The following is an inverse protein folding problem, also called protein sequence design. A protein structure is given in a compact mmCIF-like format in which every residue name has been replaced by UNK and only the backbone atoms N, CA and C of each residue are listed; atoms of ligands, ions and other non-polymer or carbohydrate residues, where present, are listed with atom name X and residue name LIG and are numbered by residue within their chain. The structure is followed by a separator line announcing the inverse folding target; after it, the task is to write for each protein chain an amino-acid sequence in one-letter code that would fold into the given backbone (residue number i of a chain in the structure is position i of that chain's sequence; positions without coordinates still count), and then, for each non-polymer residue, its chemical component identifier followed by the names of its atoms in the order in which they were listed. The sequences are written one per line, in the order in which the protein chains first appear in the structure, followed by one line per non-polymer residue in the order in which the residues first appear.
data_IF_225716369057
#
_entry.id   IF_225716369057
#
_cell.length_a   1.000
_cell.length_b   1.000
_cell.length_c   1.000
_cell.angle_alpha   90.00
_cell.angle_beta   90.00
_cell.angle_gamma   90.00
#
_symmetry.space_group_name_H-M   'P 1'
#
loop_
_entity.id
_entity.type
_entity.pdbx_description
1 polymer ?
#
# COMPACT_ATOMS: atom_id res chain seq x y z
N UNK A 1 23.07 10.89 18.66
CA UNK A 1 21.51 11.13 18.56
C UNK A 1 21.46 12.49 17.48
N UNK A 2 20.34 12.11 16.70
CA UNK A 2 19.86 13.15 16.28
C UNK A 2 19.37 14.41 16.48
N UNK A 3 19.04 15.82 16.08
CA UNK A 3 19.01 17.31 16.53
C UNK A 3 17.25 17.20 16.85
N UNK A 4 16.55 17.58 17.69
CA UNK A 4 15.45 17.21 18.13
C UNK A 4 14.92 17.78 16.54
N UNK A 5 14.84 18.61 16.01
CA UNK A 5 14.09 19.55 14.83
C UNK A 5 13.69 18.37 13.90
N UNK A 6 15.75 18.02 13.44
CA UNK A 6 15.58 16.72 12.78
C UNK A 6 14.19 15.18 13.04
N UNK A 7 14.36 14.93 14.18
CA UNK A 7 13.25 14.24 14.94
C UNK A 7 11.98 14.24 14.62
N UNK A 8 11.74 15.71 15.03
CA UNK A 8 10.19 16.14 14.99
C UNK A 8 10.28 16.14 13.25
N UNK A 9 10.42 16.64 12.44
CA UNK A 9 10.48 16.07 11.46
C UNK A 9 9.79 14.67 10.33
N UNK A 10 11.56 13.60 11.06
CA UNK A 10 10.63 12.48 10.92
C UNK A 10 9.88 11.84 11.25
N UNK A 11 9.35 12.23 12.80
CA UNK A 11 8.31 11.77 13.55
C UNK A 11 6.81 12.39 13.03
N UNK A 12 7.16 13.30 12.14
CA UNK A 12 5.60 13.94 11.45
C UNK A 12 5.48 13.02 10.13
N UNK A 13 6.38 13.18 9.34
CA UNK A 13 7.03 12.13 8.05
C UNK A 13 6.32 11.01 8.61
N UNK A 14 6.71 10.06 9.60
CA UNK A 14 6.08 8.58 9.78
C UNK A 14 4.33 8.82 10.14
N UNK A 15 4.42 9.56 10.97
CA UNK A 15 2.53 9.87 11.37
C UNK A 15 2.01 10.35 9.70
N UNK A 16 2.31 10.82 9.12
CA UNK A 16 1.74 10.75 7.99
C UNK A 16 1.24 9.64 7.00
N UNK A 17 2.54 9.15 6.47
CA UNK A 17 2.88 7.72 5.68
C UNK A 17 2.44 6.56 6.61
N UNK A 18 2.30 6.14 7.45
CA UNK A 18 2.00 5.31 8.33
C UNK A 18 0.71 5.10 9.13
N UNK A 19 -0.36 5.12 8.14
CA UNK A 19 -1.95 5.29 9.06
C UNK A 19 -2.46 3.83 8.50
N UNK A 20 -3.83 4.32 9.43
CA UNK A 20 -4.70 3.03 9.25
C UNK A 20 -5.33 3.24 8.17
N UNK A 21 -5.73 1.95 7.19
CA UNK A 21 -6.55 2.07 5.91
C UNK A 21 -7.27 0.91 6.11
N UNK A 22 -8.54 0.65 5.39
CA UNK A 22 -9.39 -0.35 4.97
C UNK A 22 -9.92 -0.77 3.92
N UNK A 23 -9.38 -1.68 3.60
CA UNK A 23 -9.55 -1.88 2.26
C UNK A 23 -8.18 -1.69 1.16
N UNK A 24 -8.40 -1.21 -0.05
CA UNK A 24 -7.85 -0.71 -1.25
C UNK A 24 -7.83 0.83 -1.08
N UNK A 25 -7.20 1.85 -0.99
CA UNK A 25 -7.32 2.95 -1.19
C UNK A 25 -7.72 3.32 -2.42
N UNK A 26 -7.45 2.45 -3.25
CA UNK A 26 -7.86 3.14 -4.55
C UNK A 26 -9.22 3.04 -5.39
N UNK A 27 -10.03 1.92 -5.03
CA UNK A 27 -11.59 1.55 -5.19
C UNK A 27 -12.53 2.50 -3.79
N UNK A 28 -11.59 2.66 -3.04
CA UNK A 28 -12.16 3.64 -1.81
C UNK A 28 -12.05 5.45 -2.65
N UNK A 29 -11.06 5.76 -3.15
CA UNK A 29 -10.95 6.97 -3.63
C UNK A 29 -11.87 7.04 -4.85
N UNK A 30 -12.26 6.18 -5.48
CA UNK A 30 -13.32 5.94 -6.80
C UNK A 30 -14.68 6.21 -5.75
N UNK A 31 -14.80 5.26 -5.06
CA UNK A 31 -16.37 5.84 -4.47
C UNK A 31 -16.30 7.05 -3.70
N UNK A 32 -15.50 7.68 -2.86
CA UNK A 32 -15.40 8.85 -2.66
C UNK A 32 -15.30 9.59 -3.52
N UNK A 33 -14.56 10.14 -4.96
CA UNK A 33 -15.69 10.73 -5.59
C UNK A 33 -16.82 10.29 -6.09
N UNK A 34 -17.15 9.34 -6.80
CA UNK A 34 -18.53 9.25 -6.51
C UNK A 34 -19.46 10.22 -5.72
N UNK A 35 -19.14 9.47 -4.41
CA UNK A 35 -20.10 10.04 -3.22
C UNK A 35 -20.30 11.69 -3.23
N UNK A 36 -19.27 12.55 -3.98
CA UNK A 36 -19.37 13.74 -4.04
C UNK A 36 -20.19 14.26 -5.08
N UNK A 37 -19.99 13.22 -6.27
CA UNK A 37 -20.26 13.98 -7.37
C UNK A 37 -21.81 13.82 -6.93
N UNK A 38 -22.74 12.36 -6.37
CA UNK A 38 -23.90 12.00 -6.37
C UNK A 38 -24.38 13.40 -5.12
N UNK A 39 -23.39 13.33 -3.86
CA UNK A 39 -23.71 14.43 -3.04
C UNK A 39 -24.63 15.89 -3.89
N UNK A 40 -23.84 16.32 -4.38
CA UNK A 40 -23.57 17.79 -5.88
C UNK A 40 -25.05 17.48 -6.45
N UNK A 41 -25.52 16.04 -7.54
CA UNK A 41 -26.24 16.25 -8.00
C UNK A 41 -27.48 16.01 -7.32
N UNK A 42 -27.62 15.75 -5.79
CA UNK A 42 -28.46 15.92 -5.23
C UNK A 42 -29.68 14.54 -5.02
N UNK A 43 -29.72 13.45 -6.11
CA UNK A 43 -30.05 12.64 -6.11
C UNK A 43 -29.56 10.99 -6.69
N UNK A 44 -29.94 10.01 -6.56
CA UNK A 44 -29.67 8.47 -7.49
C UNK A 44 -29.08 8.58 -8.66
N UNK A 45 -27.93 8.76 -9.49
CA UNK A 45 -27.43 8.81 -10.88
C UNK A 45 -28.52 7.73 -11.49
N UNK A 46 -29.01 7.88 -12.45
CA UNK A 46 -29.29 7.12 -13.70
C UNK A 46 -27.98 6.49 -14.26
N UNK A 47 -27.17 7.22 -14.97
CA UNK A 47 -25.17 6.61 -15.43
C UNK A 47 -24.54 7.49 -14.49
N UNK A 48 -23.76 6.97 -14.30
CA UNK A 48 -22.21 7.18 -13.80
C UNK A 48 -21.08 7.00 -14.66
N UNK A 49 -20.31 7.89 -15.35
CA UNK A 49 -19.11 7.50 -15.77
C UNK A 49 -17.84 8.33 -15.38
N UNK A 50 -17.27 6.97 -15.02
CA UNK A 50 -15.72 7.00 -14.55
C UNK A 50 -14.64 6.88 -15.30
N UNK A 51 -13.89 7.89 -15.12
CA UNK A 51 -12.66 8.44 -16.37
C UNK A 51 -11.55 8.08 -15.35
N UNK A 52 -10.83 7.08 -15.27
CA UNK A 52 -9.90 6.93 -14.36
C UNK A 52 -8.19 6.80 -14.81
N UNK A 53 -7.48 8.02 -14.08
CA UNK A 53 -5.70 7.34 -14.47
C UNK A 53 -5.51 5.92 -14.83
N UNK A 54 -4.54 5.80 -15.68
CA UNK A 54 -3.94 4.19 -15.85
C UNK A 54 -3.97 3.39 -14.43
N UNK A 55 -2.83 4.11 -12.86
CA UNK A 55 -2.74 3.55 -12.21
C UNK A 55 -3.65 3.12 -11.15
N UNK A 56 -4.87 4.48 -10.70
CA UNK A 56 -5.93 4.09 -10.32
C UNK A 56 -6.43 2.69 -11.13
N UNK A 57 -7.30 2.74 -11.96
CA UNK A 57 -7.55 1.62 -12.66
C UNK A 57 -6.85 0.30 -12.40
N UNK A 58 -5.78 -0.16 -12.77
CA UNK A 58 -5.12 -0.98 -12.48
C UNK A 58 -4.88 -1.56 -10.92
N UNK A 59 -5.08 -0.37 -10.20
CA UNK A 59 -4.76 -1.00 -8.80
C UNK A 59 -6.20 -1.40 -7.93
N UNK A 60 -7.36 -0.89 -8.67
CA UNK A 60 -8.40 -1.17 -8.39
C UNK A 60 -10.08 -2.31 -8.77
N UNK A 61 -9.19 -2.87 -10.39
CA UNK A 61 -10.00 -3.51 -10.82
C UNK A 61 -10.08 -4.86 -10.18
N UNK A 62 -9.14 -5.81 -9.50
CA UNK A 62 -8.78 -7.04 -9.16
C UNK A 62 -9.08 -7.00 -7.48
N UNK A 63 -9.37 -5.81 -6.09
CA UNK A 63 -9.36 -6.22 -5.24
C UNK A 63 -10.84 -6.30 -4.76
N UNK A 64 -10.92 -6.93 -3.58
CA UNK A 64 -11.80 -7.01 -2.54
C UNK A 64 -12.31 -6.01 -2.18
N UNK A 65 -13.32 -5.32 -2.29
CA UNK A 65 -14.09 -4.48 -1.72
C UNK A 65 -14.74 -4.70 -0.35
N UNK A 66 -14.56 -3.87 0.50
CA UNK A 66 -14.55 -4.20 1.97
C UNK A 66 -15.70 -4.20 1.93
N UNK A 67 -16.50 -5.64 2.82
CA UNK A 67 -17.56 -6.31 3.44
C UNK A 67 -18.62 -6.88 2.62
N UNK A 68 -18.33 -6.49 1.15
CA UNK A 68 -19.28 -6.88 0.00
C UNK A 68 -18.76 -8.31 -0.32
N UNK A 69 -18.11 -8.79 -0.22
CA UNK A 69 -17.85 -10.57 -0.86
C UNK A 69 -17.48 -10.33 -2.40
N UNK A 70 -17.42 -9.27 -2.79
CA UNK A 70 -17.53 -8.62 -4.32
C UNK A 70 -16.35 -8.06 -4.69
N UNK A 71 -15.76 -8.18 -6.04
CA UNK A 71 -14.49 -7.57 -6.66
C UNK A 71 -14.95 -6.02 -7.69
N UNK A 72 -13.61 -5.59 -7.41
CA UNK A 72 -13.26 -4.53 -8.55
C UNK A 72 -14.40 -3.20 -8.25
N UNK A 73 -14.03 -2.44 -9.08
CA UNK A 73 -14.60 -0.95 -8.96
C UNK A 73 -16.45 -0.87 -9.29
N UNK A 74 -16.69 -2.05 -10.02
CA UNK A 74 -18.27 -1.49 -10.69
C UNK A 74 -19.08 -1.88 -9.17
N UNK A 75 -19.18 -2.70 -8.24
CA UNK A 75 -19.12 -2.77 -6.74
C UNK A 75 -18.75 -1.12 -6.18
N UNK A 76 -17.84 -0.55 -5.58
CA UNK A 76 -17.18 0.29 -5.33
C UNK A 76 -18.25 1.46 -5.81
N UNK A 77 -18.31 1.70 -6.86
CA UNK A 77 -18.93 2.68 -7.64
C UNK A 77 -20.46 2.84 -7.56
N UNK A 78 -21.24 1.51 -7.06
CA UNK A 78 -22.59 1.10 -6.92
C UNK A 78 -22.57 1.88 -5.71
N UNK A 79 -21.94 1.25 -4.82
CA UNK A 79 -21.70 1.82 -3.22
C UNK A 79 -21.32 3.35 -2.80
N UNK A 80 -20.84 3.81 -3.39
CA UNK A 80 -20.29 5.09 -3.42
C UNK A 80 -21.66 6.12 -3.93
N UNK A 81 -22.29 5.80 -4.78
CA UNK A 81 -23.66 6.16 -5.17
C UNK A 81 -24.75 5.90 -4.10
N UNK A 82 -24.93 4.71 -3.36
CA UNK A 82 -25.97 4.19 -3.07
C UNK A 82 -26.18 4.60 -1.31
N UNK A 83 -24.66 4.63 -0.25
CA UNK A 83 -24.48 4.59 0.56
C UNK A 83 -23.25 5.57 1.40
N UNK A 84 -22.54 6.00 -0.14
CA UNK A 84 -21.36 6.64 0.06
C UNK A 84 -21.82 8.10 0.58
N UNK A 85 -20.62 8.40 1.70
CA UNK A 85 -20.43 9.72 1.92
C UNK A 85 -19.34 10.78 2.37
N UNK A 86 -19.10 11.25 1.38
CA UNK A 86 -17.99 12.35 1.35
C UNK A 86 -16.83 12.56 2.35
N UNK A 87 -17.72 12.85 3.01
CA UNK A 87 -16.98 13.30 4.58
C UNK A 87 -16.60 12.55 5.71
N UNK A 88 -16.91 11.19 5.20
CA UNK A 88 -15.98 9.66 5.62
C UNK A 88 -14.54 9.96 5.15
N UNK A 89 -14.32 10.53 3.97
CA UNK A 89 -13.09 10.17 3.35
C UNK A 89 -12.80 8.71 2.75
N UNK A 90 -12.11 8.07 3.18
CA UNK A 90 -11.67 6.75 2.68
C UNK A 90 -12.64 5.79 3.43
N UNK A 91 -12.97 5.95 4.06
CA UNK A 91 -14.12 5.08 5.17
C UNK A 91 -15.80 5.26 4.39
N UNK A 92 -15.45 5.87 3.26
CA UNK A 92 -16.70 6.13 2.28
C UNK A 92 -17.75 5.53 2.71
N UNK A 93 -17.75 4.28 2.68
CA UNK A 93 -19.16 3.56 2.37
C UNK A 93 -19.22 2.46 3.72
N UNK A 94 -18.58 3.13 4.73
CA UNK A 94 -18.32 2.03 5.96
C UNK A 94 -20.10 1.73 7.25
N UNK A 95 -21.09 2.93 6.62
CA UNK A 95 -22.34 2.32 6.72
C UNK A 95 -22.86 1.56 5.86
N UNK A 96 -22.46 0.30 5.11
CA UNK A 96 -22.53 -0.44 4.18
C UNK A 96 -23.68 -1.52 5.30
N UNK A 97 -25.29 -1.56 4.79
CA UNK A 97 -25.70 -2.95 5.19
C UNK A 97 -25.77 -3.71 4.01
N UNK A 98 -26.74 -4.46 4.59
CA UNK A 98 -27.10 -6.12 3.66
C UNK A 98 -28.17 -5.38 2.56
N UNK A 99 -28.52 -4.80 3.30
CA UNK A 99 -30.03 -4.20 2.22
C UNK A 99 -28.74 -3.44 1.16
N UNK A 100 -28.37 -2.37 1.48
CA UNK A 100 -27.58 -1.27 0.41
C UNK A 100 -26.57 -2.29 -0.21
N UNK A 101 -26.18 -3.71 0.37
CA UNK A 101 -25.35 -4.14 -0.66
C UNK A 101 -26.35 -4.77 -1.95
N UNK A 102 -27.09 -5.44 -1.62
CA UNK A 102 -27.94 -6.23 -2.39
C UNK A 102 -28.67 -5.10 -3.62
N UNK A 103 -29.16 -3.81 -3.36
CA UNK A 103 -29.22 -2.87 -4.28
C UNK A 103 -28.16 -2.40 -5.06
N UNK A 104 -26.98 -2.21 -4.81
CA UNK A 104 -25.85 -2.04 -5.20
C UNK A 104 -25.02 -3.30 -6.07
N UNK A 105 -25.44 -4.20 -6.42
CA UNK A 105 -25.65 -5.65 -6.32
C UNK A 105 -26.41 -5.04 -7.78
N UNK A 106 -27.93 -5.12 -7.02
CA UNK A 106 -28.61 -4.25 -8.79
C UNK A 106 -28.61 -3.47 -9.63
N UNK A 107 -27.91 -2.38 -9.03
CA UNK A 107 -27.67 -1.10 -9.65
C UNK A 107 -26.44 -1.76 -10.42
N UNK A 108 -25.24 -2.26 -10.10
CA UNK A 108 -24.24 -2.89 -10.97
C UNK A 108 -25.25 -3.65 -12.43
N UNK A 109 -26.02 -4.51 -11.81
CA UNK A 109 -26.33 -5.50 -13.09
C UNK A 109 -27.15 -4.38 -14.22
N UNK A 110 -28.13 -3.28 -13.87
CA UNK A 110 -28.69 -2.56 -14.22
C UNK A 110 -28.15 -1.64 -15.36
N UNK A 111 -26.45 -1.78 -15.65
CA UNK A 111 -25.63 -1.03 -16.82
C UNK A 111 -25.73 -0.13 -16.20
N UNK A 112 -25.90 1.05 -15.14
CA UNK A 112 -25.81 2.48 -15.13
C UNK A 112 -23.98 2.69 -15.24
N UNK A 113 -23.41 2.02 -15.10
CA UNK A 113 -21.63 2.30 -14.42
C UNK A 113 -21.39 2.22 -16.07
N UNK A 114 -20.25 3.24 -16.43
CA UNK A 114 -19.57 3.16 -17.41
C UNK A 114 -18.04 3.53 -17.10
N UNK A 115 -16.75 2.72 -17.10
CA UNK A 115 -15.43 2.77 -16.60
C UNK A 115 -14.14 2.75 -17.65
N UNK A 116 -13.73 3.89 -17.74
CA UNK A 116 -13.00 4.34 -18.68
C UNK A 116 -11.72 4.85 -18.18
N UNK A 117 -10.40 4.58 -19.31
CA UNK A 117 -9.44 5.41 -19.14
C UNK A 117 -9.26 6.57 -19.51
N UNK A 118 -8.87 7.71 -18.69
CA UNK A 118 -8.65 9.06 -18.97
C UNK A 118 -7.47 8.94 -19.73
N UNK A 119 -7.94 9.42 -21.28
CA UNK A 119 -6.56 9.85 -22.27
C UNK A 119 -5.88 11.37 -21.81
N UNK A 120 -5.16 11.54 -22.38
CA UNK A 120 -4.46 12.92 -22.28
C UNK A 120 -4.09 13.25 -20.79
N UNK A 121 -3.97 12.50 -20.21
CA UNK A 121 -3.14 12.80 -18.55
C UNK A 121 -1.84 12.22 -18.19
N UNK A 122 -1.77 13.14 -17.88
CA UNK A 122 0.40 12.52 -16.53
C UNK A 122 0.07 12.61 -15.58
N UNK A 123 -0.97 12.65 -14.60
CA UNK A 123 -1.16 12.02 -13.53
C UNK A 123 -1.29 11.17 -13.44
N UNK A 124 -0.54 10.14 -12.26
CA UNK A 124 -0.36 9.08 -11.71
C UNK A 124 -1.96 8.53 -10.92
N UNK A 125 -2.42 9.35 -10.11
CA UNK A 125 -3.23 9.79 -9.51
C UNK A 125 -4.21 10.33 -10.16
N UNK A 126 -5.65 10.25 -10.99
CA UNK A 126 -6.69 11.45 -11.23
C UNK A 126 -7.93 10.11 -11.28
N UNK A 127 -8.84 10.61 -10.68
CA UNK A 127 -10.30 10.48 -10.72
C UNK A 127 -11.45 11.20 -10.91
N UNK A 128 -12.23 10.90 -11.88
CA UNK A 128 -13.28 11.99 -12.87
C UNK A 128 -14.34 11.06 -13.08
N UNK A 129 -15.18 11.81 -12.16
CA UNK A 129 -16.70 11.14 -12.12
C UNK A 129 -17.67 12.06 -12.49
N UNK A 130 -18.11 11.35 -13.79
CA UNK A 130 -19.98 12.38 -14.39
C UNK A 130 -20.84 11.80 -13.40
N UNK A 131 -21.74 11.92 -12.98
CA UNK A 131 -23.05 11.40 -12.28
C UNK A 131 -24.08 12.04 -13.37
N UNK A 132 -25.33 11.40 -14.08
CA UNK A 132 -26.66 12.37 -14.68
C UNK A 132 -27.53 11.68 -13.83
N UNK A 133 -28.72 12.26 -14.12
CA UNK A 133 -30.29 11.86 -13.67
C UNK A 133 -30.97 13.06 -13.77
N UNK A 134 -32.40 12.73 -14.75
CA UNK A 134 -33.43 13.97 -14.37
C UNK A 134 -33.02 14.87 -15.32
N UNK A 135 -32.21 14.95 -16.22
CA UNK A 135 -31.57 15.95 -17.07
C UNK A 135 -30.31 16.71 -16.42
N UNK A 136 -30.08 16.65 -15.09
CA UNK A 136 -29.05 17.34 -14.76
C UNK A 136 -27.45 16.49 -14.24
N UNK A 137 -26.29 17.12 -14.54
CA UNK A 137 -25.37 16.69 -14.62
C UNK A 137 -24.30 17.31 -13.26
N UNK A 138 -23.49 16.26 -12.55
CA UNK A 138 -22.72 16.94 -11.49
C UNK A 138 -21.41 15.96 -11.59
N UNK A 139 -20.27 17.12 -11.58
CA UNK A 139 -19.14 16.48 -11.37
C UNK A 139 -18.07 16.45 -10.52
N UNK A 140 -16.95 15.29 -10.40
CA UNK A 140 -16.09 15.44 -8.71
C UNK A 140 -15.07 15.04 -9.76
N UNK A 141 -13.84 15.97 -9.15
CA UNK A 141 -12.30 15.22 -9.45
C UNK A 141 -11.40 14.76 -8.25
N UNK A 142 -11.15 13.72 -8.37
CA UNK A 142 -9.69 13.65 -7.11
C UNK A 142 -8.47 14.03 -7.84
N UNK A 143 -7.20 14.17 -7.28
CA UNK A 143 -6.13 14.29 -8.00
C UNK A 143 -5.22 14.72 -7.08
N UNK A 144 -3.85 13.94 -7.23
CA UNK A 144 -3.05 14.01 -6.50
C UNK A 144 -2.38 13.35 -5.37
N UNK A 145 -3.57 13.14 -4.64
CA UNK A 145 -4.06 12.26 -3.57
C UNK A 145 -5.23 11.56 -3.55
N UNK A 146 -5.50 10.52 -2.38
CA UNK A 146 -6.18 9.62 -2.82
C UNK A 146 -7.86 10.61 -2.01
N UNK A 147 -7.56 11.77 -1.10
CA UNK A 147 -8.37 12.27 -0.56
C UNK A 147 -8.87 13.75 -1.41
N UNK A 148 -7.76 14.27 -1.99
CA UNK A 148 -8.04 15.71 -2.85
C UNK A 148 -8.93 15.86 -3.46
N UNK A 149 -9.99 16.33 -3.21
CA UNK A 149 -11.46 16.76 -4.10
C UNK A 149 -10.46 17.82 -4.85
N UNK A 150 -10.42 18.09 -6.65
CA UNK A 150 -9.36 19.58 -6.64
C UNK A 150 -10.84 20.46 -7.62
N UNK A 151 -11.91 19.13 -7.78
CA UNK A 151 -12.61 20.09 -8.60
C UNK A 151 -14.46 19.39 -8.53
N UNK A 152 -15.35 20.31 -8.46
CA UNK A 152 -16.65 19.64 -8.04
C UNK A 152 -17.80 20.72 -8.89
N UNK A 153 -18.54 20.66 -10.01
CA UNK A 153 -19.39 20.87 -10.81
C UNK A 153 -21.04 20.58 -10.77
N UNK A 154 -21.64 21.49 -10.77
CA UNK A 154 -23.11 20.92 -11.15
C UNK A 154 -23.98 21.75 -12.74
N UNK A 155 -24.31 21.17 -13.23
CA UNK A 155 -24.63 21.61 -14.62
C UNK A 155 -23.98 22.98 -15.03
N UNK A 156 -22.56 22.69 -15.41
CA UNK A 156 -21.70 23.85 -15.58
C UNK A 156 -20.90 24.45 -14.88
N UNK A 157 -21.71 24.63 -13.88
CA UNK A 157 -21.60 25.95 -12.76
C UNK A 157 -20.27 25.44 -11.96
N UNK A 158 -18.52 25.28 -12.17
CA UNK A 158 -17.99 25.20 -10.88
C UNK A 158 -18.14 25.67 -9.53
N UNK A 159 -18.58 24.80 -8.76
CA UNK A 159 -18.67 24.96 -7.13
C UNK A 159 -17.47 24.69 -6.51
N UNK A 160 -16.39 24.48 -7.19
CA UNK A 160 -15.03 24.16 -6.76
C UNK A 160 -14.00 24.11 -7.32
N UNK A 161 -12.96 24.66 -7.65
CA UNK A 161 -12.22 24.88 -8.71
C UNK A 161 -10.30 25.30 -8.42
N UNK A 162 -9.91 23.86 -8.20
CA UNK A 162 -8.26 23.66 -7.44
C UNK A 162 -7.49 23.09 -8.68
N UNK A 163 -7.99 22.82 -9.65
CA UNK A 163 -7.59 22.00 -11.09
C UNK A 163 -5.81 23.03 -10.97
N UNK A 164 -6.10 24.61 -10.92
CA UNK A 164 -4.47 24.95 -10.78
C UNK A 164 -4.30 25.13 -9.80
N UNK A 165 -2.50 24.88 -9.59
CA UNK A 165 -2.11 25.00 -8.46
C UNK A 165 -2.12 26.25 -8.32
N UNK A 166 -2.70 26.83 -6.66
CA UNK A 166 -2.75 27.87 -5.97
C UNK A 166 -0.82 28.53 -6.53
N UNK A 167 -0.58 29.16 -6.60
CA UNK A 167 1.32 29.83 -6.78
C UNK A 167 1.35 30.30 -5.41
N UNK A 168 1.81 29.83 -4.44
CA UNK A 168 2.09 30.15 -3.87
C UNK A 168 1.63 29.09 -1.92
N UNK A 169 1.36 28.17 -1.88
CA UNK A 169 1.71 27.33 -1.13
C UNK A 169 2.88 26.74 -1.34
N UNK A 170 3.95 27.16 -0.71
CA UNK A 170 5.19 26.14 -0.39
C UNK A 170 5.15 25.26 0.23
N UNK A 171 5.32 23.79 -0.76
CA UNK A 171 5.22 22.72 -0.18
C UNK A 171 6.40 22.67 0.86
N UNK A 172 5.92 22.54 1.83
CA UNK A 172 7.00 22.25 3.03
C UNK A 172 7.53 20.99 2.28
N UNK A 173 9.05 20.83 1.85
CA UNK A 173 9.74 20.20 1.07
C UNK A 173 10.39 19.27 2.62
N UNK A 174 9.75 17.59 2.66
CA UNK A 174 9.90 16.78 3.62
C UNK A 174 11.29 16.31 3.82
N UNK A 175 11.44 16.57 4.59
CA UNK A 175 13.50 16.10 5.09
C UNK A 175 13.29 14.97 3.86
N UNK A 176 14.84 14.89 3.35
CA UNK A 176 15.11 13.65 2.67
C UNK A 176 15.98 13.04 3.42
N UNK A 177 15.51 11.60 3.55
CA UNK A 177 16.09 10.55 4.30
C UNK A 177 17.44 10.02 3.12
N UNK A 178 18.19 9.43 4.00
CA UNK A 178 19.18 8.08 3.56
C UNK A 178 19.80 7.42 4.66
N UNK A 179 20.19 5.90 4.35
CA UNK A 179 19.98 4.49 5.39
C UNK A 179 21.19 5.31 6.70
N UNK A 180 21.76 6.29 6.90
CA UNK A 180 22.27 6.81 7.72
C UNK A 180 21.60 6.85 8.84
N UNK A 181 20.65 8.23 8.02
CA UNK A 181 20.09 8.82 9.20
C UNK A 181 18.58 7.79 9.95
N UNK A 182 18.06 7.42 9.08
CA UNK A 182 16.91 6.40 9.00
C UNK A 182 17.57 5.83 10.30
N UNK A 183 18.75 4.49 10.13
CA UNK A 183 19.42 4.10 11.38
C UNK A 183 19.84 4.83 12.50
N UNK A 184 20.35 6.03 12.50
CA UNK A 184 20.71 6.65 13.46
C UNK A 184 19.21 7.20 14.19
N UNK A 185 18.60 7.63 13.50
CA UNK A 185 16.72 7.75 13.77
C UNK A 185 16.49 7.14 14.88
N UNK A 186 16.40 5.50 13.91
CA UNK A 186 15.76 4.20 14.85
C UNK A 186 16.41 3.63 16.04
N UNK A 187 17.89 3.92 16.28
CA UNK A 187 18.89 3.32 17.13
C UNK A 187 18.83 4.08 18.23
N UNK A 188 18.67 5.59 17.93
CA UNK A 188 19.27 6.78 19.12
C UNK A 188 17.74 7.50 19.32
N UNK A 189 16.96 7.32 19.19
CA UNK A 189 15.67 8.29 19.75
C UNK A 189 14.84 7.72 20.91
N UNK A 190 15.07 8.28 21.69
CA UNK A 190 14.00 8.26 22.73
C UNK A 190 12.86 7.41 22.87
N UNK A 191 12.70 6.11 23.41
CA UNK A 191 12.08 5.24 23.30
C UNK A 191 10.09 5.79 22.96
N UNK A 192 9.86 6.65 24.02
CA UNK A 192 8.88 7.32 24.47
C UNK A 192 8.63 8.52 22.71
N UNK A 193 9.14 8.51 22.34
CA UNK A 193 9.05 9.52 21.31
C UNK A 193 8.65 8.49 19.74
N UNK A 194 9.05 7.41 19.98
CA UNK A 194 8.58 6.07 18.84
C UNK A 194 8.10 4.84 19.12
N UNK A 195 7.37 4.82 20.87
CA UNK A 195 6.62 3.87 21.01
C UNK A 195 5.27 3.57 20.25
N UNK A 196 4.69 4.66 19.13
CA UNK A 196 3.73 4.73 18.81
C UNK A 196 3.37 3.83 17.78
N UNK A 197 4.85 3.57 17.24
CA UNK A 197 4.83 2.07 16.14
C UNK A 197 4.52 0.99 16.20
N UNK A 198 4.38 0.71 17.68
CA UNK A 198 3.90 -0.63 17.89
C UNK A 198 2.18 -0.80 17.48
N UNK A 199 1.56 0.50 17.31
CA UNK A 199 0.27 0.21 16.86
C UNK A 199 0.17 -0.22 15.16
N UNK A 200 1.20 -0.36 14.70
CA UNK A 200 1.82 -0.93 13.34
C UNK A 200 1.52 -2.55 13.47
N UNK A 201 1.76 -2.99 14.67
CA UNK A 201 2.01 -4.67 15.10
C UNK A 201 0.55 -4.93 15.39
N UNK A 202 -0.23 -3.88 15.95
CA UNK A 202 -1.25 -4.42 16.77
C UNK A 202 -2.63 -4.38 15.29
N UNK A 203 -2.50 -3.53 14.60
CA UNK A 203 -3.52 -3.98 13.58
C UNK A 203 -3.17 -4.83 12.36
N UNK A 204 -1.88 -4.88 11.90
CA UNK A 204 -1.52 -6.00 11.07
C UNK A 204 -1.31 -7.49 11.64
N UNK A 205 -1.54 -7.40 12.67
CA UNK A 205 -1.66 -8.89 13.69
C UNK A 205 -2.75 -9.09 13.67
N UNK A 206 -3.80 -8.34 14.11
CA UNK A 206 -5.02 -8.24 14.26
C UNK A 206 -5.71 -8.76 12.63
N UNK A 207 -5.36 -8.16 11.57
CA UNK A 207 -5.37 -8.89 10.01
C UNK A 207 -5.33 -10.26 9.95
N UNK A 208 -4.17 -10.54 10.18
CA UNK A 208 -3.43 -11.85 10.13
C UNK A 208 -4.82 -12.48 11.07
N UNK A 209 -5.07 -12.55 12.15
CA UNK A 209 -5.84 -13.26 13.12
C UNK A 209 -7.43 -13.30 11.73
N UNK A 210 -7.90 -12.18 11.66
CA UNK A 210 -8.68 -12.52 10.89
C UNK A 210 -8.79 -12.83 10.00
N UNK A 211 -7.89 -13.36 8.85
CA UNK A 211 -8.00 -14.10 7.75
C UNK A 211 -8.17 -15.33 8.27
N UNK A 212 -8.45 -16.19 9.66
CA UNK A 212 -8.73 -17.49 10.41
C UNK A 212 -10.13 -17.85 10.09
N UNK A 213 -10.81 -16.25 10.29
CA UNK A 213 -11.99 -16.75 10.47
C UNK A 213 -13.11 -16.72 9.12
N UNK A 214 -12.87 -16.76 7.67
CA UNK A 214 -13.41 -17.22 6.22
C UNK A 214 -12.49 -17.00 5.59
N UNK A 215 -12.46 -17.52 4.33
CA UNK A 215 -11.69 -18.04 3.23
C UNK A 215 -11.32 -16.71 2.53
N UNK A 216 -10.32 -15.58 2.72
CA UNK A 216 -10.34 -14.49 1.89
C UNK A 216 -8.80 -15.15 1.15
N UNK A 217 -9.08 -14.20 -0.20
CA UNK A 217 -8.15 -14.87 -1.07
C UNK A 217 -7.47 -15.82 -2.00
N UNK A 218 -6.82 -15.93 -1.54
CA UNK A 218 -6.04 -17.47 -2.01
C UNK A 218 -5.51 -18.55 -0.78
N UNK A 219 -6.16 -17.94 0.17
CA UNK A 219 -6.01 -18.54 1.88
C UNK A 219 -4.41 -18.86 1.86
N UNK A 220 -3.58 -18.42 1.18
CA UNK A 220 -2.11 -18.91 1.52
C UNK A 220 -2.05 -19.09 2.77
N UNK A 221 -1.87 -17.66 3.74
CA UNK A 221 -1.64 -18.11 4.38
C UNK A 221 -1.77 -19.33 5.89
N UNK A 222 -3.36 -19.73 5.37
CA UNK A 222 -3.68 -20.65 6.16
C UNK A 222 -3.66 -22.04 5.80
N UNK A 223 -2.55 -21.88 3.93
CA UNK A 223 -1.81 -23.21 3.57
C UNK A 223 -0.92 -23.28 3.96
N UNK A 224 0.27 -22.30 4.15
CA UNK A 224 1.54 -22.38 5.14
C UNK A 224 1.18 -23.14 6.73
N UNK A 225 -0.27 -22.74 7.20
CA UNK A 225 -0.15 -23.19 8.46
C UNK A 225 -0.51 -24.62 8.36
N UNK A 226 -0.74 -25.68 7.59
CA UNK A 226 -1.19 -26.90 7.25
C UNK A 226 0.23 -28.03 7.76
N UNK A 227 -0.67 -29.13 8.24
CA UNK A 227 0.60 -29.71 8.39
C UNK A 227 1.81 -30.98 7.64
N UNK A 228 0.74 -30.09 5.83
CA UNK A 228 1.97 -30.55 4.77
C UNK A 228 2.57 -29.86 4.75
N UNK A 229 2.46 -28.17 4.79
CA UNK A 229 3.22 -27.91 4.26
C UNK A 229 4.48 -27.75 5.75
N UNK A 230 4.21 -27.92 7.16
CA UNK A 230 5.07 -27.75 8.05
C UNK A 230 5.93 -29.34 7.58
N UNK A 231 5.55 -30.45 6.98
CA UNK A 231 6.60 -31.46 6.52
C UNK A 231 7.45 -30.78 5.42
N UNK A 232 7.51 -29.82 4.43
CA UNK A 232 8.07 -28.94 3.70
C UNK A 232 9.11 -28.37 4.15
N UNK A 233 8.15 -27.10 5.04
CA UNK A 233 8.91 -25.69 5.57
C UNK A 233 9.68 -25.72 7.40
N UNK A 234 9.28 -27.38 7.83
CA UNK A 234 8.82 -27.06 9.06
C UNK A 234 7.96 -25.97 9.63
N UNK A 235 7.96 -26.41 11.20
CA UNK A 235 7.03 -25.34 11.89
C UNK A 235 7.88 -24.75 12.89
N UNK A 236 8.61 -23.27 11.89
CA UNK A 236 9.84 -22.83 12.10
C UNK A 236 9.07 -21.60 12.16
N UNK A 237 10.03 -20.38 12.65
CA UNK A 237 10.04 -18.67 12.61
C UNK A 237 9.79 -18.37 11.52
N UNK A 238 10.54 -19.50 10.23
CA UNK A 238 10.20 -18.88 9.07
C UNK A 238 9.17 -19.13 8.42
N UNK A 239 8.23 -20.06 8.48
CA UNK A 239 6.66 -20.20 8.08
C UNK A 239 5.92 -19.12 8.80
N UNK A 240 6.08 -18.94 9.88
CA UNK A 240 5.50 -18.50 10.67
C UNK A 240 5.17 -17.19 10.04
N UNK A 241 6.32 -16.33 9.88
CA UNK A 241 6.46 -15.23 9.21
C UNK A 241 6.03 -14.88 7.71
N UNK A 242 5.82 -16.37 7.43
CA UNK A 242 5.57 -16.36 5.91
C UNK A 242 4.14 -16.23 6.05
N UNK A 243 3.29 -17.47 7.06
CA UNK A 243 1.78 -17.35 7.02
C UNK A 243 1.35 -16.29 7.78
N UNK A 244 1.82 -15.69 8.63
CA UNK A 244 1.38 -14.37 9.11
C UNK A 244 0.91 -13.40 8.20
N UNK A 245 2.42 -12.80 7.74
CA UNK A 245 2.58 -11.93 6.75
C UNK A 245 0.95 -12.32 5.90
N UNK A 246 1.60 -13.25 4.59
CA UNK A 246 0.26 -13.38 3.64
C UNK A 246 -1.18 -13.84 4.47
N UNK A 247 -1.56 -14.24 5.57
CA UNK A 247 -2.37 -14.19 5.72
C UNK A 247 -3.69 -12.60 6.10
N UNK A 248 -2.34 -11.82 6.72
CA UNK A 248 -2.92 -10.17 6.86
C UNK A 248 -3.23 -9.69 5.42
N UNK A 249 -2.42 -10.23 4.23
CA UNK A 249 -2.74 -9.80 3.14
C UNK A 249 -4.12 -10.50 2.40
N UNK A 250 -4.13 -11.75 2.89
CA UNK A 250 -5.14 -12.18 1.84
C UNK A 250 -6.18 -12.06 2.50
N UNK A 251 -6.90 -11.85 4.12
CA UNK A 251 -8.20 -10.53 4.78
C UNK A 251 -8.10 -9.41 3.96
N UNK A 252 -7.32 -8.52 3.62
CA UNK A 252 -7.30 -7.43 3.08
C UNK A 252 -7.68 -7.89 1.59
N UNK A 253 -6.87 -8.30 1.07
CA UNK A 253 -7.29 -8.51 -0.50
C UNK A 253 -8.00 -9.10 -0.83
N UNK A 254 -8.73 -9.79 0.11
CA UNK A 254 -9.83 -10.48 0.09
C UNK A 254 -11.60 -9.81 0.00
N UNK A 255 -11.29 -8.66 0.93
CA UNK A 255 -12.03 -7.61 1.41
C UNK A 255 -12.52 -7.79 2.56
N UNK A 256 -11.71 -8.20 4.15
CA UNK A 256 -12.24 -7.98 5.13
C UNK A 256 -12.80 -6.58 5.61
N UNK A 257 -13.44 -6.77 6.60
CA UNK A 257 -13.48 -5.37 6.91
C UNK A 257 -13.06 -5.09 8.04
N UNK A 258 -11.44 -4.67 7.85
CA UNK A 258 -10.80 -4.59 8.94
C UNK A 258 -9.66 -4.06 8.77
N UNK A 259 -9.08 -2.42 9.55
CA UNK A 259 -7.80 -2.10 9.13
C UNK A 259 -6.86 -2.63 9.19
N UNK A 260 -6.04 -2.12 8.47
CA UNK A 260 -4.11 -2.64 8.39
C UNK A 260 -3.98 -0.91 8.62
N UNK A 261 -2.40 -1.42 9.24
CA UNK A 261 -1.54 0.05 9.13
C UNK A 261 -0.81 0.06 7.95
N UNK A 262 -0.64 0.96 7.06
CA UNK A 262 -0.30 1.00 5.77
C UNK A 262 0.80 1.62 6.13
N UNK A 263 1.91 1.69 5.02
CA UNK A 263 3.11 2.72 4.92
C UNK A 263 3.37 3.18 3.28
N UNK A 264 3.13 4.46 3.15
CA UNK A 264 3.41 5.37 2.28
C UNK A 264 1.99 4.95 0.63
N UNK A 265 1.10 4.72 1.51
CA UNK A 265 -0.50 5.14 0.95
C UNK A 265 -0.26 3.23 0.62
N UNK A 266 -0.05 2.16 1.05
CA UNK A 266 -0.28 0.93 1.00
C UNK A 266 -0.50 0.26 1.74
N UNK A 267 -1.84 -0.36 2.04
CA UNK A 267 -1.37 -1.55 3.29
C UNK A 267 -0.80 -2.54 3.08
N UNK A 268 -0.48 -3.21 2.33
CA UNK A 268 0.42 -4.55 1.66
C UNK A 268 1.88 -3.86 2.09
N UNK A 269 2.19 -3.03 1.64
CA UNK A 269 3.63 -2.12 2.23
C UNK A 269 3.24 -2.26 3.60
N UNK A 270 2.70 -2.14 4.45
CA UNK A 270 2.50 -1.42 6.11
C UNK A 270 2.45 -3.38 6.59
N UNK A 271 1.95 -3.68 5.72
CA UNK A 271 1.90 -5.20 6.23
C UNK A 271 3.21 -6.09 5.95
N UNK A 272 3.54 -5.69 4.99
CA UNK A 272 5.38 -6.30 4.73
C UNK A 272 6.38 -6.19 5.77
N UNK A 273 6.02 -4.46 6.01
CA UNK A 273 7.17 -4.17 7.04
C UNK A 273 7.03 -4.03 8.44
N UNK A 274 5.39 -4.38 8.89
CA UNK A 274 5.75 -4.96 9.83
C UNK A 274 5.66 -6.49 10.43
N UNK A 275 4.35 -7.18 9.90
CA UNK A 275 4.61 -8.61 10.28
C UNK A 275 5.87 -9.41 9.86
N UNK A 276 6.69 -9.37 9.40
CA UNK A 276 7.93 -10.45 9.56
C UNK A 276 8.79 -9.93 10.29
N UNK A 277 8.81 -8.64 11.17
CA UNK A 277 9.52 -8.20 12.24
C UNK A 277 8.90 -8.05 13.35
N UNK A 278 7.43 -8.24 13.59
CA UNK A 278 6.64 -8.55 14.89
C UNK A 278 6.90 -10.06 15.12
N UNK A 279 6.81 -10.75 14.05
CA UNK A 279 6.84 -12.19 14.13
C UNK A 279 8.11 -13.11 14.71
N UNK A 280 9.46 -11.93 14.14
CA UNK A 280 10.61 -12.57 14.47
C UNK A 280 10.75 -11.99 15.87
N UNK A 281 10.33 -10.99 16.30
CA UNK A 281 10.90 -10.12 17.44
C UNK A 281 10.29 -11.58 18.97
N UNK A 282 9.21 -12.07 18.72
CA UNK A 282 7.82 -12.46 19.76
C UNK A 282 8.63 -13.99 19.39
N UNK A 283 8.91 -14.60 18.21
CA UNK A 283 9.43 -15.90 18.41
C UNK A 283 11.12 -15.97 19.04
N UNK A 284 11.70 -14.95 18.94
CA UNK A 284 13.19 -14.70 19.10
C UNK A 284 13.45 -14.25 20.26
N UNK A 285 12.41 -13.83 21.14
CA UNK A 285 12.29 -13.60 22.50
C UNK A 285 12.92 -11.85 22.97
N UNK A 286 12.70 -11.24 21.55
CA UNK A 286 13.46 -9.81 21.52
C UNK A 286 12.54 -8.88 22.71
N UNK A 287 13.27 -8.37 23.19
CA UNK A 287 12.24 -6.86 24.14
C UNK A 287 11.65 -6.48 23.58
N UNK A 288 10.50 -5.66 24.06
CA UNK A 288 9.67 -4.85 23.50
C UNK A 288 10.64 -3.25 23.00
N UNK A 289 11.45 -2.79 23.73
CA UNK A 289 12.31 -2.06 23.16
C UNK A 289 12.85 -2.10 21.87
N UNK A 290 13.67 -3.06 21.50
CA UNK A 290 14.17 -3.67 20.59
C UNK A 290 13.11 -3.71 19.37
N UNK A 291 11.90 -4.45 19.51
CA UNK A 291 10.65 -4.36 18.47
C UNK A 291 10.37 -2.73 17.82
N UNK A 292 10.42 -2.06 18.81
CA UNK A 292 9.93 -0.58 18.38
C UNK A 292 10.97 -0.04 17.60
N UNK A 293 12.41 0.01 17.89
CA UNK A 293 13.78 0.29 16.96
C UNK A 293 13.37 -0.54 15.70
N UNK A 294 13.33 -1.78 15.68
CA UNK A 294 13.11 -2.57 14.73
C UNK A 294 11.75 -2.40 13.92
N UNK A 295 10.55 -1.84 14.34
CA UNK A 295 9.91 -1.65 13.31
C UNK A 295 9.86 -0.36 12.58
N UNK A 296 10.88 0.68 13.64
CA UNK A 296 10.52 2.44 13.19
C UNK A 296 12.00 2.22 12.13
N UNK A 297 12.82 1.46 12.42
CA UNK A 297 14.00 1.06 11.29
C UNK A 297 13.00 0.51 9.56
N UNK A 298 12.61 -0.91 9.99
CA UNK A 298 12.02 -1.19 8.73
C UNK A 298 10.97 -0.43 7.89
N UNK A 299 9.55 0.68 8.89
CA UNK A 299 8.76 1.19 8.10
C UNK A 299 9.73 2.64 7.61
N UNK A 300 10.91 3.23 8.26
CA UNK A 300 11.33 4.11 7.84
C UNK A 300 12.34 4.11 6.40
N UNK A 301 12.70 2.68 6.24
CA UNK A 301 13.50 2.22 5.29
C UNK A 301 12.31 2.23 4.21
N UNK A 302 11.15 1.87 4.15
CA UNK A 302 10.53 1.60 3.24
C UNK A 302 9.86 3.05 3.03
N UNK A 303 9.74 4.28 4.16
CA UNK A 303 9.22 5.25 3.18
C UNK A 303 10.14 6.15 2.83
N UNK A 304 12.17 6.03 3.33
CA UNK A 304 13.09 6.39 2.31
C UNK A 304 13.12 6.26 1.24
N UNK A 305 13.08 4.43 0.70
CA UNK A 305 13.02 4.26 -0.44
C UNK A 305 12.18 4.98 -1.93
N UNK A 306 10.67 4.91 -0.98
CA UNK A 306 9.31 5.49 -1.28
C UNK A 306 9.41 7.13 -2.24
N UNK A 307 10.22 7.31 -1.06
CA UNK A 307 10.56 9.22 -1.89
C UNK A 307 11.15 9.46 -3.10
N UNK A 308 12.67 8.39 -2.75
CA UNK A 308 13.16 8.14 -4.45
C UNK A 308 11.87 7.45 -5.50
N UNK A 309 11.45 6.46 -5.29
CA UNK A 309 10.38 6.03 -6.05
C UNK A 309 9.25 6.21 -6.81
N UNK A 310 8.97 7.28 -5.73
CA UNK A 310 7.34 7.94 -5.79
C UNK A 310 6.11 6.97 -5.65
N UNK A 311 4.93 7.61 -5.41
CA UNK A 311 3.66 6.78 -4.38
C UNK A 311 3.16 5.66 -5.66
N UNK A 312 3.34 5.63 -6.83
CA UNK A 312 2.81 4.78 -7.73
C UNK A 312 3.93 4.47 -8.99
N UNK A 313 4.10 2.68 -9.31
CA UNK A 313 5.17 2.87 -9.73
C UNK A 313 5.04 0.84 -10.19
N UNK A 314 5.41 0.64 -11.60
CA UNK A 314 5.47 -0.89 -11.80
C UNK A 314 6.19 -1.47 -10.87
N UNK A 315 7.58 -1.01 -10.15
CA UNK A 315 8.09 -1.33 -9.34
C UNK A 315 7.35 -2.07 -7.90
N UNK A 316 6.69 -3.56 -7.75
CA UNK A 316 6.16 -3.99 -6.28
C UNK A 316 6.37 -3.34 -5.21
N UNK A 317 5.47 -2.74 -4.21
CA UNK A 317 5.53 -2.43 -3.16
C UNK A 317 6.06 -3.10 -2.28
N UNK A 318 5.59 -4.40 -2.32
CA UNK A 318 6.42 -5.10 -1.69
C UNK A 318 7.88 -5.57 -1.88
N UNK A 319 8.50 -5.10 -2.48
CA UNK A 319 10.13 -5.33 -2.89
C UNK A 319 10.35 -4.16 -1.72
N UNK A 320 10.03 -2.93 -1.79
CA UNK A 320 10.37 -1.76 -0.92
C UNK A 320 10.47 -2.26 0.31
N UNK A 321 8.78 -2.74 0.75
CA UNK A 321 8.51 -2.69 2.17
C UNK A 321 9.66 -4.05 2.91
N UNK A 322 9.62 -5.28 1.70
CA UNK A 322 10.39 -6.23 2.27
C UNK A 322 12.12 -5.61 2.47
N UNK A 323 12.54 -5.07 1.43
CA UNK A 323 13.63 -4.30 2.11
C UNK A 323 13.84 -3.67 3.46
N UNK A 324 13.02 -3.23 3.70
CA UNK A 324 12.37 -2.60 5.12
C UNK A 324 12.14 -3.40 6.09
N UNK A 325 11.74 -4.92 6.61
CA UNK A 325 11.29 -5.67 7.12
C UNK A 325 13.03 -6.42 7.19
N UNK A 326 13.78 -6.67 5.93
CA UNK A 326 15.53 -6.84 5.95
C UNK A 326 15.73 -6.68 7.29
N UNK A 327 15.86 -5.26 7.37
CA UNK A 327 16.67 -4.25 8.16
C UNK A 327 16.17 -4.74 9.46
N UNK A 328 15.08 -4.62 9.58
CA UNK A 328 14.18 -5.08 11.02
C UNK A 328 14.96 -6.22 12.17
N UNK A 329 14.97 -7.06 10.86
CA UNK A 329 15.22 -9.11 11.53
C UNK A 329 16.77 -8.62 11.50
N UNK A 330 17.31 -7.88 10.59
CA UNK A 330 18.89 -8.24 10.94
C UNK A 330 19.02 -7.24 12.12
N UNK A 331 18.36 -6.28 12.31
CA UNK A 331 18.63 -5.54 13.76
C UNK A 331 18.37 -6.78 14.78
N UNK A 332 17.41 -7.16 15.40
CA UNK A 332 16.74 -8.06 15.78
C UNK A 332 17.35 -9.62 15.88
N UNK A 333 18.84 -9.79 14.83
CA UNK A 333 19.39 -10.83 15.26
C UNK A 333 20.52 -10.02 15.77
N UNK A 334 21.03 -9.11 15.52
CA UNK A 334 22.05 -8.40 16.81
C UNK A 334 23.08 -7.54 15.35
N UNK A 335 22.36 -7.40 14.53
CA UNK A 335 23.31 -7.15 13.08
C UNK A 335 23.54 -5.23 13.20
N UNK A 336 24.84 -5.26 13.38
CA UNK A 336 24.85 -3.49 13.20
C UNK A 336 24.73 -2.59 12.01
N UNK A 337 25.04 -1.36 11.76
CA UNK A 337 24.85 -0.76 10.30
C UNK A 337 25.36 -1.33 9.00
N UNK A 338 26.75 -1.56 9.47
CA UNK A 338 27.21 -2.66 8.40
C UNK A 338 26.25 -3.75 7.95
N UNK A 339 26.27 -4.11 8.68
CA UNK A 339 25.03 -5.71 8.24
C UNK A 339 23.52 -5.25 7.75
N UNK A 340 22.90 -4.19 8.26
CA UNK A 340 22.11 -4.10 7.81
C UNK A 340 21.86 -3.43 6.18
N UNK A 341 23.02 -2.89 5.86
CA UNK A 341 23.25 -1.94 5.02
C UNK A 341 23.43 -3.48 3.97
N UNK A 342 24.15 -4.78 4.38
CA UNK A 342 24.45 -5.79 3.53
C UNK A 342 23.38 -6.33 3.22
N UNK A 343 22.10 -6.29 4.42
CA UNK A 343 20.83 -7.28 3.98
C UNK A 343 20.12 -6.16 2.81
N UNK A 344 20.52 -4.91 2.98
CA UNK A 344 19.72 -3.94 2.06
C UNK A 344 19.95 -4.36 0.32
N UNK A 345 21.73 -4.24 -0.08
CA UNK A 345 21.91 -4.92 -1.31
C UNK A 345 21.75 -6.10 -1.54
N UNK A 346 21.73 -7.51 -0.45
CA UNK A 346 21.06 -8.63 -0.99
C UNK A 346 19.96 -8.61 -1.44
N UNK A 347 18.80 -7.53 -0.56
CA UNK A 347 17.41 -7.99 -1.69
C UNK A 347 17.66 -6.97 -2.50
N UNK A 348 18.01 -5.98 -3.09
CA UNK A 348 18.04 -5.25 -4.05
C UNK A 348 18.53 -6.33 -5.22
N UNK A 349 19.54 -6.52 -5.42
CA UNK A 349 20.30 -7.67 -6.00
C UNK A 349 19.03 -8.83 -6.26
N UNK A 350 18.38 -9.60 -5.37
CA UNK A 350 17.48 -10.48 -5.46
C UNK A 350 15.89 -10.16 -6.25
N UNK A 351 15.37 -9.37 -5.40
CA UNK A 351 13.79 -9.22 -5.96
C UNK A 351 13.52 -7.98 -6.69
N UNK A 352 14.76 -6.96 -7.31
CA UNK A 352 14.48 -5.44 -8.40
C UNK A 352 13.22 -6.17 -9.17
N UNK A 353 13.42 -6.98 -10.06
CA UNK A 353 12.44 -7.33 -10.68
C UNK A 353 11.08 -8.25 -10.38
N UNK A 354 10.39 -7.50 -9.28
CA UNK A 354 9.24 -8.12 -9.02
C UNK A 354 8.07 -6.78 -9.52
N UNK A 355 7.70 -6.80 -10.52
CA UNK A 355 6.91 -6.43 -11.21
C UNK A 355 5.43 -6.02 -10.41
N UNK A 356 4.89 -4.66 -10.39
CA UNK A 356 3.23 -4.57 -9.47
C UNK A 356 2.40 -4.04 -10.86
N UNK A 357 1.25 -5.25 -11.03
CA UNK A 357 0.30 -5.61 -11.93
C UNK A 357 -0.97 -5.36 -11.35
N UNK A 358 -1.09 -4.36 -10.22
CA UNK A 358 -2.45 -4.01 -9.59
C UNK A 358 -2.96 -4.34 -8.18
N UNK A 359 -3.32 -4.01 -7.17
CA UNK A 359 -3.95 -4.88 -5.94
C UNK A 359 -5.15 -5.88 -6.33
N UNK A 360 -4.64 -7.14 -5.65
CA UNK A 360 -5.58 -8.48 -5.94
C UNK A 360 -5.25 -9.69 -5.05
N UNK A 361 -5.90 -10.27 -4.59
CA UNK A 361 -5.53 -11.55 -4.11
C UNK A 361 -4.26 -12.20 -4.14
N UNK A 362 -3.91 -12.60 -4.90
CA UNK A 362 -1.95 -12.88 -5.36
C UNK A 362 -1.32 -11.64 -5.10
N UNK A 363 -1.67 -10.45 -4.40
CA UNK A 363 -0.45 -9.90 -3.52
C UNK A 363 0.04 -10.77 -2.69
N UNK A 364 -1.21 -11.64 -1.89
CA UNK A 364 -0.35 -12.84 -0.94
C UNK A 364 1.05 -13.35 -1.32
N UNK A 365 0.73 -13.55 -2.49
CA UNK A 365 2.31 -14.89 -3.02
C UNK A 365 3.27 -14.06 -3.32
N UNK A 366 3.32 -12.84 -3.51
CA UNK A 366 4.26 -11.58 -3.89
C UNK A 366 4.59 -11.24 -2.75
N UNK A 367 3.92 -10.63 -1.79
CA UNK A 367 4.55 -10.53 -0.36
C UNK A 367 4.93 -11.78 0.36
N UNK A 368 4.49 -13.13 -0.16
CA UNK A 368 5.82 -14.25 0.36
C UNK A 368 6.94 -14.48 0.23
N UNK A 369 7.21 -14.37 -1.64
CA UNK A 369 7.97 -14.18 -1.92
C UNK A 369 9.36 -13.01 -1.42
N UNK A 370 8.81 -11.84 -0.95
CA UNK A 370 9.17 -10.57 -0.63
C UNK A 370 10.23 -11.00 0.95
N UNK A 371 9.36 -11.18 1.94
CA UNK A 371 9.49 -11.35 2.73
C UNK A 371 10.48 -12.64 3.42
N UNK A 372 9.99 -13.99 2.61
CA UNK A 372 11.08 -15.26 2.54
C UNK A 372 12.49 -14.68 2.33
N UNK A 373 12.46 -13.31 1.30
CA UNK A 373 13.97 -13.38 0.64
C UNK A 373 14.25 -12.46 1.89
N UNK A 374 13.94 -11.46 2.61
CA UNK A 374 13.63 -10.33 3.30
C UNK A 374 14.77 -11.54 4.70
N UNK A 375 14.20 -12.51 5.18
CA UNK A 375 14.30 -13.20 6.30
C UNK A 375 16.37 -14.14 5.35
N UNK A 376 16.24 -14.46 4.26
CA UNK A 376 17.66 -15.01 3.53
C UNK A 376 18.36 -13.74 3.59
N UNK A 377 18.27 -12.52 3.19
CA UNK A 377 18.82 -11.92 3.15
C UNK A 377 19.83 -11.33 4.80
N UNK A 378 18.81 -11.43 5.36
CA UNK A 378 18.98 -10.92 7.00
C UNK A 378 19.87 -12.52 7.15
N UNK A 379 19.81 -13.13 7.24
CA UNK A 379 20.93 -14.33 7.81
C UNK A 379 22.34 -14.09 6.95
N UNK A 380 22.66 -13.84 5.28
CA UNK A 380 23.29 -13.94 5.04
C UNK A 380 24.52 -12.61 5.19
N UNK A 381 23.42 -11.33 5.66
CA UNK A 381 24.28 -10.38 5.97
C UNK A 381 24.84 -10.55 7.89
N UNK A 382 24.30 -11.74 8.26
CA UNK A 382 24.80 -11.75 10.04
C UNK A 382 25.96 -12.74 9.50
N UNK A 383 26.17 -13.20 8.43
CA UNK A 383 27.81 -13.80 8.11
C UNK A 383 28.35 -13.10 7.27
N UNK A 384 27.80 -11.74 7.75
CA UNK A 384 29.28 -10.92 6.69
C UNK A 384 29.09 -11.17 5.16
N UNK A 385 28.18 -12.08 4.73
CA UNK A 385 27.71 -12.44 3.01
C UNK A 385 27.01 -10.75 2.58
N UNK A 386 27.44 -10.55 1.30
CA UNK A 386 27.01 -9.18 0.71
C UNK A 386 27.14 -8.97 -0.93
N UNK A 387 26.17 -8.91 -1.30
CA UNK A 387 26.61 -9.01 -2.60
C UNK A 387 27.33 -7.72 -3.35
N UNK A 388 28.27 -7.78 -3.84
CA UNK A 388 29.47 -6.79 -4.13
C UNK A 388 29.18 -5.84 -5.54
N UNK A 389 29.89 -4.62 -5.51
CA UNK A 389 29.64 -3.76 -6.51
C UNK A 389 29.77 -4.14 -7.95
N UNK A 390 30.16 -5.55 -7.84
CA UNK A 390 31.12 -6.19 -9.28
C UNK A 390 29.69 -7.09 -9.79
N UNK A 391 28.55 -6.94 -9.27
CA UNK A 391 27.32 -7.64 -9.32
C UNK A 391 26.18 -6.81 -10.00
N UNK A 392 25.02 -7.04 -10.99
CA UNK A 392 24.26 -6.08 -11.51
C UNK A 392 24.70 -4.94 -10.95
N UNK A 393 23.13 -4.08 -10.59
CA UNK A 393 22.81 -2.64 -9.92
C UNK A 393 23.53 -2.64 -8.77
N UNK A 394 24.38 -3.15 -7.94
CA UNK A 394 24.28 -2.93 -6.48
C UNK A 394 25.66 -2.19 -6.72
N UNK A 395 25.91 -1.00 -5.81
CA UNK A 395 26.86 0.12 -5.64
C UNK A 395 27.69 -0.37 -4.15
N UNK A 396 28.57 -0.03 -3.85
CA UNK A 396 29.66 -0.05 -2.63
C UNK A 396 29.01 0.26 -1.11
N UNK A 397 28.34 2.13 -1.97
CA UNK A 397 27.32 2.67 -1.28
C UNK A 397 26.22 2.14 -1.23
N UNK A 398 25.22 2.19 -0.38
CA UNK A 398 23.62 1.65 -0.19
C UNK A 398 22.85 2.90 -0.26
N UNK A 399 23.14 3.83 -0.26
CA UNK A 399 22.45 4.59 -0.81
C UNK A 399 22.01 5.10 -2.59
N UNK A 400 23.42 4.58 -3.03
CA UNK A 400 23.41 4.69 -4.40
C UNK A 400 22.41 3.02 -5.33
N UNK A 401 23.18 2.09 -4.38
CA UNK A 401 22.11 0.95 -4.26
C UNK A 401 20.70 1.43 -4.69
N UNK A 402 20.24 2.24 -3.58
CA UNK A 402 18.98 2.02 -3.49
C UNK A 402 18.38 3.32 -4.67
N UNK A 403 18.87 4.10 -4.98
CA UNK A 403 18.82 5.03 -6.45
C UNK A 403 18.89 4.41 -7.48
N UNK A 404 19.92 3.51 -7.51
CA UNK A 404 19.54 2.42 -8.87
C UNK A 404 18.11 1.50 -8.66
N UNK A 405 17.88 0.93 -7.42
CA UNK A 405 16.72 0.34 -7.58
C UNK A 405 15.84 1.21 -7.79
N UNK A 406 15.60 2.45 -7.51
CA UNK A 406 14.25 3.88 -7.66
C UNK A 406 14.46 3.73 -8.87
N UNK A 407 15.57 4.35 -9.84
CA UNK A 407 15.50 4.90 -10.94
C UNK A 407 14.72 4.03 -11.52
N UNK A 408 15.51 2.87 -11.93
CA UNK A 408 14.52 1.81 -12.53
C UNK A 408 12.82 1.88 -12.54
N UNK A 409 12.60 1.85 -11.10
CA UNK A 409 10.98 1.40 -11.13
C UNK A 409 10.31 3.06 -11.43
N UNK A 410 11.07 3.76 -10.81
CA UNK A 410 10.52 5.11 -11.25
C UNK A 410 10.70 5.78 -12.75
N UNK A 411 11.24 5.64 -13.56
CA UNK A 411 11.49 5.99 -14.99
C UNK A 411 11.70 4.27 -15.44
N UNK A 412 12.34 3.75 -16.00
CA UNK A 412 12.71 2.79 -16.36
C UNK A 412 11.09 1.69 -16.92
N UNK A 413 10.38 1.38 -15.76
CA UNK A 413 9.51 0.97 -15.83
C UNK A 413 7.84 1.32 -16.12
N UNK A 414 8.12 2.63 -16.79
CA UNK A 414 6.99 3.69 -17.23
C UNK A 414 6.04 2.53 -18.03
N UNK A 415 7.34 2.11 -19.27
CA UNK A 415 6.73 1.44 -20.33
C UNK A 415 5.88 0.01 -20.00
N UNK A 416 6.73 -0.80 -18.78
CA UNK A 416 6.15 -1.86 -18.03
C UNK A 416 4.79 -1.28 -17.86
N UNK A 417 4.53 -0.49 -17.06
CA UNK A 417 3.42 0.27 -16.34
C UNK A 417 1.49 0.24 -17.09
N UNK A 418 2.68 0.45 -18.89
CA UNK A 418 1.32 0.86 -20.12
C UNK A 418 1.37 -0.71 -20.37
N UNK A 419 2.54 -1.19 -20.35
CA UNK A 419 2.03 -2.77 -20.97
C UNK A 419 1.39 -3.43 -20.58
N UNK A 420 1.42 -3.23 -18.53
CA UNK A 420 0.41 -4.47 -17.95
C UNK A 420 -0.77 -3.67 -18.00
N UNK A 421 -0.75 -2.47 -17.88
CA UNK A 421 -2.36 -2.33 -17.97
C UNK A 421 -3.54 -2.78 -19.69
N UNK A 422 -2.30 -2.10 -20.42
CA UNK A 422 -2.88 -2.75 -22.01
C UNK A 422 -3.64 -4.16 -21.75
N UNK A 423 -2.57 -5.25 -21.03
CA UNK A 423 -2.69 -6.44 -21.03
C UNK A 423 -4.07 -7.25 -20.05
N UNK A 424 -3.82 -5.93 -18.84
CA UNK A 424 -5.02 -5.91 -18.24
C UNK A 424 -6.56 -5.65 -18.87
N UNK A 425 -6.76 -4.58 -19.47
CA UNK A 425 -7.84 -3.82 -20.02
C UNK A 425 -8.17 -4.78 -20.99
N UNK A 426 -7.60 -5.44 -21.87
CA UNK A 426 -7.72 -6.52 -23.24
C UNK A 426 -7.77 -7.96 -22.88
N UNK A 427 -7.85 -8.51 -22.08
CA UNK A 427 -7.58 -9.89 -21.67
C UNK A 427 -9.29 -10.25 -21.82
N UNK A 428 -9.38 -11.55 -22.13
CA UNK A 428 -10.87 -11.80 -22.60
C UNK A 428 -11.08 -12.66 -20.83
N UNK A 429 -11.93 -12.77 -20.27
CA UNK A 429 -12.26 -13.39 -19.04
C UNK A 429 -13.41 -13.85 -18.91
#
# INVERSE_FOLDING_TARGET
MLEKQIREQIISLINREVVPAVGCTEPMCVSLCVAKATETLGCRPEKITALLSANILKNAMGVGIPGTGMIGLPIAIALGALVGKSEYQLEVIKDLTRETLEEGKQYVSEDHIDIKLKQGITEKLYVEIRCEAQGHEATAIIAHSHTNIVYVERDGNAILDHRTPQAGAAEQKDIQLNMRMVYDFAMTTPEEEINFILKTRDYNIRAAEESKKANYGHCLGKTIDRPLSHGIFGNSIFSHIISKTASACDARMGGAMIPVMSNSGSGNQGICATNPVAVYAVENENTEEELIRALTLSHLTAIYIKQNLGKLSALCGCVVASIGSSCGITYLMGGDYTRICHSVKNMIANITGMICDGAKPSCSLKISSGVSTALLSALLSMEGKCVSSAEGIIDDDVDRSIRNLTSIGAEAMNQTDAMVLDIMTHKSC
#
